data_IF_136192827747
#
_entry.id   IF_136192827747
#
_cell.length_a   1.000
_cell.length_b   1.000
_cell.length_c   1.000
_cell.angle_alpha   90.00
_cell.angle_beta   90.00
_cell.angle_gamma   90.00
#
_symmetry.space_group_name_H-M   'P 1'
#
loop_
_entity.id
_entity.type
_entity.pdbx_description
1 polymer ?
#
# COMPACT_ATOMS: atom_id res chain seq x y z
N UNK A 1 -30.14 -48.38 22.69
CA UNK A 1 -31.12 -48.02 21.51
C UNK A 1 -31.07 -48.25 19.91
N UNK A 2 -31.39 -49.05 19.28
CA UNK A 2 -31.03 -49.36 18.34
C UNK A 2 -31.17 -48.60 17.12
N UNK A 3 -30.62 -47.27 17.08
CA UNK A 3 -30.26 -46.26 15.89
C UNK A 3 -29.27 -46.90 15.17
N UNK A 4 -29.17 -46.51 13.96
CA UNK A 4 -28.25 -46.84 12.71
C UNK A 4 -26.87 -45.17 13.36
N UNK A 5 -25.94 -45.72 11.70
CA UNK A 5 -25.11 -44.71 11.95
C UNK A 5 -25.29 -43.69 11.30
N UNK A 6 -26.29 -43.20 10.99
CA UNK A 6 -27.42 -42.20 10.27
C UNK A 6 -28.41 -41.40 11.51
N UNK A 7 -28.80 -42.16 12.04
CA UNK A 7 -29.54 -41.46 13.36
C UNK A 7 -30.94 -42.22 13.37
N UNK A 8 -31.32 -43.06 12.46
CA UNK A 8 -32.57 -43.37 12.43
C UNK A 8 -33.19 -44.44 13.01
N UNK A 9 -33.57 -44.37 14.05
CA UNK A 9 -34.38 -45.65 14.81
C UNK A 9 -35.12 -46.61 14.12
N UNK A 10 -34.69 -47.97 14.24
CA UNK A 10 -35.22 -49.05 13.83
C UNK A 10 -35.85 -49.75 15.39
N UNK A 11 -37.48 -50.29 15.11
CA UNK A 11 -37.82 -51.02 15.88
C UNK A 11 -37.21 -52.43 16.63
N UNK A 12 -37.20 -52.67 17.86
CA UNK A 12 -36.32 -53.93 18.21
C UNK A 12 -37.30 -54.87 17.17
N UNK A 13 -35.71 -56.20 16.92
CA UNK A 13 -36.62 -57.04 15.96
C UNK A 13 -37.47 -57.64 16.49
N UNK A 14 -38.62 -57.67 17.29
CA UNK A 14 -40.10 -58.56 17.77
C UNK A 14 -41.24 -59.08 16.64
N UNK A 15 -41.12 -58.81 15.67
CA UNK A 15 -42.28 -59.19 14.43
C UNK A 15 -41.51 -59.57 13.03
N UNK A 16 -40.65 -60.48 13.55
CA UNK A 16 -40.67 -61.27 12.07
C UNK A 16 -41.82 -61.91 11.43
N UNK A 17 -43.01 -61.92 10.93
CA UNK A 17 -43.99 -62.81 10.70
C UNK A 17 -43.47 -64.01 9.71
N UNK A 18 -43.70 -65.25 9.78
CA UNK A 18 -42.94 -66.39 9.27
C UNK A 18 -43.79 -66.69 7.77
N UNK A 19 -43.34 -67.28 7.20
CA UNK A 19 -43.88 -67.26 5.60
C UNK A 19 -45.16 -68.62 5.58
N UNK A 20 -46.33 -68.80 6.18
CA UNK A 20 -47.13 -69.49 6.21
C UNK A 20 -47.85 -69.30 7.43
N UNK A 21 -47.68 -68.25 8.28
CA UNK A 21 -48.37 -67.97 9.23
C UNK A 21 -49.52 -66.72 8.83
N UNK A 22 -50.97 -66.57 9.26
CA UNK A 22 -51.68 -65.47 9.66
C UNK A 22 -51.36 -64.38 10.05
N UNK A 23 -50.91 -63.38 9.43
CA UNK A 23 -50.41 -61.93 9.62
C UNK A 23 -51.94 -61.51 10.18
N UNK A 24 -51.74 -60.87 11.53
CA UNK A 24 -52.87 -60.42 12.36
C UNK A 24 -52.81 -58.92 12.19
N UNK A 25 -53.79 -57.58 11.65
CA UNK A 25 -53.36 -56.53 11.30
C UNK A 25 -53.18 -55.77 12.40
N UNK A 26 -53.38 -56.41 13.91
CA UNK A 26 -53.16 -55.81 15.00
C UNK A 26 -51.80 -56.42 15.30
N UNK A 27 -50.69 -57.20 14.52
CA UNK A 27 -49.36 -57.34 14.52
C UNK A 27 -48.57 -56.24 13.96
N UNK A 28 -48.89 -55.31 13.65
CA UNK A 28 -48.53 -53.70 12.87
C UNK A 28 -49.65 -52.91 13.81
N UNK A 29 -48.55 -52.01 14.67
CA UNK A 29 -48.75 -51.49 15.49
C UNK A 29 -48.66 -49.94 14.95
N UNK A 30 -49.58 -49.44 14.20
CA UNK A 30 -49.37 -48.17 13.60
C UNK A 30 -48.64 -46.73 14.65
N UNK A 31 -49.09 -47.15 16.25
CA UNK A 31 -48.52 -46.36 17.15
C UNK A 31 -47.45 -46.61 17.22
N UNK A 32 -46.03 -47.45 17.46
CA UNK A 32 -44.86 -47.79 17.25
C UNK A 32 -44.38 -47.56 16.00
N UNK A 33 -44.63 -47.30 15.00
CA UNK A 33 -44.33 -47.12 13.62
C UNK A 33 -44.05 -45.20 14.00
N UNK A 34 -45.04 -44.99 14.34
CA UNK A 34 -45.47 -43.16 14.54
C UNK A 34 -44.39 -42.91 15.86
N UNK A 35 -44.12 -43.90 16.96
CA UNK A 35 -42.69 -43.26 17.67
C UNK A 35 -41.57 -43.73 17.23
N UNK A 36 -41.08 -44.67 16.39
CA UNK A 36 -40.03 -44.77 15.88
C UNK A 36 -39.74 -44.33 14.83
N UNK A 37 -40.93 -43.05 13.38
CA UNK A 37 -40.73 -42.36 13.23
C UNK A 37 -40.17 -40.36 14.15
N UNK A 38 -41.30 -40.75 15.59
CA UNK A 38 -41.09 -39.37 16.49
C UNK A 38 -39.54 -39.80 16.89
N UNK A 39 -39.00 -40.91 17.48
CA UNK A 39 -37.50 -41.34 18.00
C UNK A 39 -36.68 -40.56 16.73
N UNK A 40 -37.04 -41.32 15.39
CA UNK A 40 -35.88 -40.89 14.24
C UNK A 40 -36.17 -39.28 14.20
N UNK A 41 -36.71 -38.32 14.95
CA UNK A 41 -36.84 -36.86 15.13
C UNK A 41 -35.84 -36.41 15.56
N UNK A 42 -35.39 -36.95 16.71
CA UNK A 42 -35.19 -36.60 17.94
C UNK A 42 -33.03 -36.48 17.52
N UNK A 43 -32.78 -34.73 18.78
CA UNK A 43 -31.31 -35.44 18.69
C UNK A 43 -30.70 -36.37 19.57
N UNK A 44 -29.95 -37.05 19.17
CA UNK A 44 -29.24 -38.19 20.27
C UNK A 44 -28.12 -37.56 20.97
N UNK A 45 -28.32 -38.18 22.34
CA UNK A 45 -27.42 -37.20 23.21
C UNK A 45 -26.16 -37.64 23.46
N UNK A 46 -25.76 -38.12 22.61
CA UNK A 46 -24.50 -38.61 22.61
C UNK A 46 -23.99 -37.96 21.26
N UNK A 47 -25.05 -37.41 20.80
CA UNK A 47 -24.18 -36.38 19.59
C UNK A 47 -23.62 -36.90 18.41
N UNK A 48 -23.46 -38.32 18.54
CA UNK A 48 -23.36 -39.15 17.14
C UNK A 48 -22.90 -38.94 15.72
N UNK A 49 -24.49 -38.88 15.75
CA UNK A 49 -25.45 -37.99 14.56
C UNK A 49 -25.65 -36.84 14.23
N UNK A 50 -25.37 -35.90 12.89
CA UNK A 50 -25.69 -34.80 12.44
C UNK A 50 -27.55 -34.75 12.65
N UNK A 51 -28.37 -33.77 12.29
CA UNK A 51 -29.44 -33.88 12.64
C UNK A 51 -29.69 -33.61 11.34
N UNK A 52 -30.65 -34.88 11.14
CA UNK A 52 -30.62 -35.34 9.26
C UNK A 52 -31.82 -34.72 9.22
N UNK A 53 -32.78 -33.96 10.33
CA UNK A 53 -33.88 -33.45 9.64
C UNK A 53 -34.37 -32.32 11.02
N UNK A 54 -35.08 -30.99 10.62
CA UNK A 54 -35.61 -30.19 11.72
C UNK A 54 -36.11 -30.80 12.66
N UNK A 55 -35.67 -29.93 13.99
CA UNK A 55 -35.99 -29.95 15.28
C UNK A 55 -36.84 -28.90 15.86
N UNK A 56 -37.63 -29.79 16.40
CA UNK A 56 -38.35 -28.12 17.49
C UNK A 56 -38.06 -28.15 18.71
N UNK A 57 -37.57 -27.11 18.92
CA UNK A 57 -36.49 -26.89 19.99
C UNK A 57 -37.31 -25.15 21.13
N UNK A 58 -38.38 -25.42 21.41
CA UNK A 58 -38.90 -24.09 21.99
C UNK A 58 -37.92 -22.77 21.33
N UNK A 59 -37.00 -22.57 20.15
CA UNK A 59 -36.87 -21.86 19.85
C UNK A 59 -35.39 -22.15 18.87
N UNK A 60 -34.29 -23.06 19.40
CA UNK A 60 -33.05 -23.01 18.99
C UNK A 60 -32.44 -24.98 18.82
N UNK A 61 -32.46 -24.71 17.60
CA UNK A 61 -31.39 -24.89 16.90
C UNK A 61 -31.51 -24.59 15.47
N UNK A 62 -30.50 -23.76 14.88
CA UNK A 62 -30.27 -22.78 13.59
C UNK A 62 -29.44 -23.45 12.97
N UNK A 63 -29.97 -24.20 11.79
CA UNK A 63 -28.80 -24.64 10.45
C UNK A 63 -29.89 -24.00 9.24
N UNK A 64 -29.20 -23.76 8.16
CA UNK A 64 -29.68 -23.29 7.04
C UNK A 64 -30.51 -22.05 7.60
N UNK A 65 -29.98 -21.25 8.56
CA UNK A 65 -30.29 -19.44 7.86
C UNK A 65 -30.11 -19.28 6.60
N UNK A 66 -32.01 -19.08 6.05
CA UNK A 66 -31.33 -18.19 4.73
C UNK A 66 -31.02 -17.05 4.55
N UNK A 67 -30.48 -16.28 3.70
CA UNK A 67 -30.21 -14.98 3.65
C UNK A 67 -31.18 -14.33 4.65
N UNK A 68 -30.60 -13.31 5.05
CA UNK A 68 -31.30 -12.32 6.19
C UNK A 68 -32.09 -11.78 5.20
N UNK A 69 -33.14 -11.31 5.13
CA UNK A 69 -33.87 -10.07 4.26
C UNK A 69 -34.17 -8.94 5.26
N UNK A 70 -34.04 -8.83 6.36
CA UNK A 70 -34.99 -7.70 7.30
C UNK A 70 -33.88 -7.20 8.44
N UNK A 71 -33.39 -5.97 8.67
CA UNK A 71 -32.45 -5.34 9.93
C UNK A 71 -32.58 -5.76 11.11
N UNK A 72 -33.54 -7.03 11.28
CA UNK A 72 -33.24 -7.58 12.76
C UNK A 72 -32.94 -9.08 12.36
N UNK A 73 -32.86 -9.86 11.81
CA UNK A 73 -32.80 -11.31 11.31
C UNK A 73 -31.29 -11.33 11.85
N UNK A 74 -31.06 -12.46 12.10
CA UNK A 74 -29.90 -13.07 12.61
C UNK A 74 -29.05 -13.92 11.21
N UNK A 75 -27.74 -12.67 11.54
CA UNK A 75 -26.71 -13.21 9.73
C UNK A 75 -26.23 -14.58 10.14
N UNK A 76 -26.14 -15.02 8.73
CA UNK A 76 -25.60 -16.66 8.84
C UNK A 76 -24.01 -16.07 9.02
N UNK A 77 -23.48 -17.39 9.54
CA UNK A 77 -21.73 -17.14 9.01
C UNK A 77 -21.41 -16.78 7.40
N UNK A 78 -21.95 -17.40 6.71
CA UNK A 78 -21.95 -17.09 5.48
C UNK A 78 -21.68 -15.58 4.92
N UNK A 79 -22.86 -15.19 5.56
CA UNK A 79 -23.03 -13.52 5.16
C UNK A 79 -22.45 -12.77 6.19
N UNK A 80 -21.67 -13.02 7.32
CA UNK A 80 -20.69 -12.13 8.05
C UNK A 80 -19.30 -12.32 7.53
N UNK A 81 -18.96 -13.73 6.87
CA UNK A 81 -17.88 -14.12 6.12
C UNK A 81 -17.29 -13.47 4.68
N UNK A 82 -18.89 -12.79 3.92
CA UNK A 82 -18.89 -12.10 2.81
C UNK A 82 -18.85 -10.61 3.55
N UNK A 83 -19.30 -10.27 4.52
CA UNK A 83 -19.07 -8.56 4.74
C UNK A 83 -17.48 -8.31 4.66
N UNK A 84 -16.84 -9.07 5.05
CA UNK A 84 -15.43 -8.74 4.90
C UNK A 84 -14.66 -9.86 4.01
N UNK A 85 -14.75 -9.75 2.30
CA UNK A 85 -14.30 -10.65 1.53
C UNK A 85 -12.60 -10.95 1.47
N UNK A 86 -11.97 -12.12 1.37
CA UNK A 86 -11.00 -12.99 1.51
C UNK A 86 -10.01 -11.80 0.75
N UNK A 87 -8.88 -11.38 0.86
CA UNK A 87 -7.95 -10.40 0.19
C UNK A 87 -8.57 -8.86 0.39
N UNK A 88 -9.25 -8.51 1.24
CA UNK A 88 -9.26 -7.62 1.85
C UNK A 88 -8.25 -7.40 2.69
N UNK A 89 -7.89 -5.60 2.53
CA UNK A 89 -7.23 -5.16 3.10
C UNK A 89 -7.10 -3.55 3.68
N UNK A 90 -6.79 -3.57 5.37
CA UNK A 90 -7.58 -2.76 6.04
C UNK A 90 -6.01 -1.97 6.41
N UNK A 91 -6.05 -0.87 7.48
CA UNK A 91 -5.16 -0.18 8.00
C UNK A 91 -5.46 -0.83 9.66
N UNK A 92 -4.41 -1.23 10.26
CA UNK A 92 -4.26 -1.65 11.54
C UNK A 92 -3.48 -1.50 12.47
N UNK A 93 -3.65 -0.50 14.08
CA UNK A 93 -3.00 0.45 14.42
C UNK A 93 -1.84 -0.94 15.69
N UNK A 94 -1.34 -1.70 15.44
CA UNK A 94 -1.38 -2.71 16.75
C UNK A 94 -0.01 -3.79 15.35
N UNK A 95 0.72 -4.33 16.12
CA UNK A 95 1.85 -5.24 15.97
C UNK A 95 1.39 -6.78 15.47
N UNK A 96 0.58 -7.14 16.17
CA UNK A 96 -0.08 -8.44 15.83
C UNK A 96 -1.07 -8.39 15.46
N UNK A 97 -1.26 -9.32 13.79
CA UNK A 97 -2.69 -9.04 13.43
C UNK A 97 -3.37 -10.25 13.72
N UNK A 98 -5.05 -9.73 14.13
CA UNK A 98 -5.34 -10.53 14.30
C UNK A 98 -5.77 -11.77 13.72
N UNK A 99 -6.52 -12.91 14.50
CA UNK A 99 -6.33 -14.26 14.10
C UNK A 99 -7.40 -14.12 12.43
N UNK A 100 -6.99 -14.87 11.60
CA UNK A 100 -7.43 -14.67 10.21
C UNK A 100 -6.89 -13.66 9.13
N UNK A 101 -6.02 -12.99 10.31
CA UNK A 101 -4.88 -11.69 9.34
C UNK A 101 -4.08 -12.12 9.07
N UNK A 102 -3.17 -11.96 7.91
CA UNK A 102 -1.85 -11.57 8.14
C UNK A 102 -1.30 -9.86 7.83
N UNK A 103 -0.06 -9.37 8.19
CA UNK A 103 0.62 -8.28 8.10
C UNK A 103 1.40 -8.11 6.24
N UNK A 104 0.79 -7.40 6.02
CA UNK A 104 1.19 -6.77 4.07
C UNK A 104 2.76 -6.37 3.98
N UNK A 105 3.62 -7.13 4.40
CA UNK A 105 4.78 -6.86 4.29
C UNK A 105 5.92 -7.77 3.44
N UNK A 106 5.18 -8.21 2.32
CA UNK A 106 5.68 -9.06 1.26
C UNK A 106 6.52 -10.50 1.27
N UNK A 107 5.95 -11.24 2.45
CA UNK A 107 6.01 -12.43 3.14
C UNK A 107 5.81 -13.31 2.02
N UNK A 108 6.37 -15.07 1.77
CA UNK A 108 6.15 -15.82 0.63
C UNK A 108 4.92 -16.72 2.08
N UNK A 109 3.96 -16.76 1.61
CA UNK A 109 3.13 -18.10 2.84
C UNK A 109 2.18 -19.01 1.52
N UNK A 110 2.23 -20.02 2.45
CA UNK A 110 1.52 -21.46 1.99
C UNK A 110 0.39 -21.53 1.64
N UNK A 111 0.42 -21.99 0.05
CA UNK A 111 -0.59 -21.87 -1.02
C UNK A 111 -1.95 -23.21 -0.24
N UNK A 112 -1.63 -24.22 0.69
CA UNK A 112 -2.44 -24.61 0.72
C UNK A 112 -2.96 -24.27 2.05
N UNK A 113 -2.24 -23.96 3.30
CA UNK A 113 -2.88 -22.96 4.52
C UNK A 113 -3.97 -22.25 3.84
N UNK A 114 -3.19 -21.29 3.32
CA UNK A 114 -4.30 -19.67 2.65
C UNK A 114 -4.63 -20.11 1.50
N UNK A 115 -5.30 -21.34 0.92
CA UNK A 115 -6.09 -21.34 -0.35
C UNK A 115 -6.96 -20.61 -1.04
N UNK A 116 -7.90 -19.74 -0.38
CA UNK A 116 -8.64 -19.05 -0.66
C UNK A 116 -8.49 -17.61 -0.89
N UNK A 117 -7.08 -17.18 -0.03
CA UNK A 117 -6.08 -16.30 -0.14
C UNK A 117 -5.47 -16.12 -2.13
N UNK A 118 -4.72 -17.43 -2.01
CA UNK A 118 -4.45 -17.31 -3.27
C UNK A 118 -5.40 -17.64 -4.45
N UNK A 119 -6.33 -17.81 -4.63
CA UNK A 119 -7.18 -17.97 -5.02
C UNK A 119 -7.72 -16.52 -5.38
N UNK A 120 -7.70 -15.52 -4.96
CA UNK A 120 -7.76 -14.12 -4.94
C UNK A 120 -6.46 -13.33 -5.64
N UNK A 121 -5.41 -13.48 -4.89
CA UNK A 121 -3.98 -12.57 -5.35
C UNK A 121 -3.36 -13.49 -6.22
N UNK A 122 -3.02 -14.73 -6.45
CA UNK A 122 -2.23 -15.45 -7.35
C UNK A 122 -1.34 -15.33 -7.25
N UNK A 123 0.13 -14.95 -8.08
CA UNK A 123 1.05 -14.52 -7.88
C UNK A 123 1.33 -13.02 -8.57
N UNK A 124 0.62 -12.62 -8.40
CA UNK A 124 0.48 -11.43 -8.65
C UNK A 124 1.38 -10.39 -7.64
N UNK A 125 1.89 -10.62 -6.69
CA UNK A 125 2.97 -9.83 -5.35
C UNK A 125 3.63 -10.02 -5.33
N UNK A 126 4.41 -11.75 -6.26
CA UNK A 126 5.57 -13.04 -5.74
C UNK A 126 5.31 -14.42 -6.25
N UNK A 127 5.36 -15.30 -7.15
CA UNK A 127 5.28 -16.39 -7.29
C UNK A 127 5.86 -17.19 -5.68
N UNK A 128 6.46 -16.59 -4.78
CA UNK A 128 6.83 -17.32 -3.89
C UNK A 128 8.24 -18.14 -4.24
N UNK A 129 8.07 -19.92 -4.14
CA UNK A 129 8.76 -20.94 -4.33
C UNK A 129 8.87 -21.15 -5.60
N UNK A 130 7.69 -20.78 -6.21
CA UNK A 130 7.23 -20.85 -7.74
C UNK A 130 6.23 -22.38 -7.84
N UNK A 131 5.91 -23.01 -6.02
CA UNK A 131 5.22 -24.12 -6.27
C UNK A 131 3.87 -24.04 -5.14
N UNK A 132 4.62 -23.99 -3.76
CA UNK A 132 3.71 -23.94 -2.32
C UNK A 132 3.81 -23.21 -1.94
N UNK A 133 4.40 -21.80 -2.01
CA UNK A 133 3.84 -20.47 -1.76
C UNK A 133 3.33 -19.10 -2.97
N UNK A 134 3.17 -18.34 -2.28
CA UNK A 134 3.22 -16.99 -3.01
C UNK A 134 3.29 -16.02 -2.03
N UNK A 135 3.40 -14.56 -2.83
CA UNK A 135 3.29 -13.71 -1.80
C UNK A 135 2.68 -12.86 -1.41
N UNK A 136 2.02 -12.10 -0.74
CA UNK A 136 1.25 -10.79 -0.25
C UNK A 136 1.93 -9.64 -0.65
N UNK A 137 1.32 -8.78 -0.70
CA UNK A 137 1.41 -7.37 -1.32
C UNK A 137 2.80 -6.94 0.04
N UNK A 138 3.53 -5.83 -0.65
CA UNK A 138 4.35 -5.22 0.61
C UNK A 138 3.77 -3.92 0.57
N UNK A 139 3.45 -3.74 1.93
CA UNK A 139 2.91 -1.84 2.11
C UNK A 139 3.79 -1.52 2.82
N UNK A 140 5.22 -1.57 3.18
CA UNK A 140 6.13 -1.10 4.10
C UNK A 140 6.23 0.10 3.61
N UNK A 141 6.17 1.21 4.44
CA UNK A 141 6.29 2.43 3.93
C UNK A 141 6.08 3.05 2.42
N UNK A 142 5.18 2.44 2.39
CA UNK A 142 4.52 3.04 0.68
C UNK A 142 3.16 3.72 1.16
N UNK A 143 2.46 4.07 0.45
CA UNK A 143 1.39 5.17 0.10
C UNK A 143 0.84 4.11 -1.01
N UNK A 144 -0.60 3.47 -0.52
CA UNK A 144 -1.47 3.10 -1.43
C UNK A 144 -2.01 4.10 -2.66
N UNK A 145 -2.18 3.48 -3.82
CA UNK A 145 -3.01 4.33 -5.00
C UNK A 145 -3.66 3.33 -5.66
N UNK A 146 -4.84 3.76 -5.98
CA UNK A 146 -5.75 3.14 -6.84
C UNK A 146 -4.68 2.63 -8.29
N UNK A 147 -5.07 1.85 -9.22
CA UNK A 147 -5.05 0.82 -10.00
C UNK A 147 -5.26 1.89 -11.55
N UNK A 148 -4.57 2.31 -12.57
CA UNK A 148 -4.89 3.64 -13.35
C UNK A 148 -6.53 3.32 -14.06
N UNK A 149 -6.69 1.94 -14.41
CA UNK A 149 -8.02 1.58 -15.03
C UNK A 149 -8.65 1.31 -14.61
N UNK A 150 -8.68 0.32 -13.42
CA UNK A 150 -9.62 -0.42 -12.49
C UNK A 150 -10.50 -0.76 -12.89
N UNK A 151 -10.36 -1.56 -14.07
CA UNK A 151 -10.96 -2.37 -15.05
C UNK A 151 -11.33 -1.54 -16.18
N UNK A 152 -11.25 -0.47 -16.24
CA UNK A 152 -12.00 0.40 -17.48
C UNK A 152 -10.69 0.92 -18.02
N UNK A 153 -11.27 2.24 -18.93
CA UNK A 153 -9.59 2.67 -19.40
C UNK A 153 -9.00 3.80 -18.66
N UNK A 154 -7.84 3.99 -18.77
CA UNK A 154 -6.57 4.14 -17.83
C UNK A 154 -7.02 5.94 -17.65
N UNK A 155 -7.16 6.15 -16.45
CA UNK A 155 -7.10 7.86 -15.97
C UNK A 155 -5.57 8.37 -16.52
N UNK A 156 -4.91 7.87 -16.73
CA UNK A 156 -3.56 8.59 -16.72
C UNK A 156 -2.75 9.34 -16.16
N UNK A 157 -3.36 9.02 -14.37
CA UNK A 157 -2.90 9.66 -13.10
C UNK A 157 -1.48 9.11 -12.87
N UNK A 158 -0.98 7.75 -13.08
CA UNK A 158 0.28 7.31 -12.46
C UNK A 158 0.46 6.83 -13.66
N UNK A 159 1.66 7.11 -14.30
CA UNK A 159 2.21 6.81 -15.90
C UNK A 159 3.08 6.60 -15.55
N UNK A 160 3.66 5.13 -16.15
CA UNK A 160 5.03 4.72 -16.77
C UNK A 160 6.22 6.39 -16.75
N UNK A 161 5.82 7.17 -17.55
CA UNK A 161 6.70 8.26 -18.27
C UNK A 161 6.62 8.68 -17.34
N UNK A 162 5.50 9.31 -16.35
CA UNK A 162 5.15 10.48 -15.35
C UNK A 162 5.23 10.31 -13.96
N UNK A 163 5.20 9.16 -13.57
CA UNK A 163 5.82 8.70 -12.15
C UNK A 163 6.49 7.12 -12.28
N UNK A 164 7.35 7.13 -13.45
CA UNK A 164 8.50 5.93 -13.62
C UNK A 164 7.86 4.86 -12.88
N UNK A 165 6.32 4.75 -12.75
CA UNK A 165 5.27 3.20 -11.78
C UNK A 165 4.49 2.82 -13.07
N UNK A 166 4.29 1.76 -13.97
CA UNK A 166 2.68 1.17 -14.51
C UNK A 166 1.68 1.17 -13.51
N UNK A 167 0.83 2.36 -13.94
CA UNK A 167 -0.43 2.17 -12.72
C UNK A 167 -1.58 1.37 -13.01
N UNK A 168 -1.33 0.54 -14.63
CA UNK A 168 -2.07 -0.44 -14.99
C UNK A 168 -1.61 -1.97 -14.46
N UNK A 169 -0.77 -1.83 -13.52
CA UNK A 169 -0.51 -3.32 -13.22
C UNK A 169 -0.22 -3.27 -11.67
N UNK A 170 -0.91 -4.42 -10.92
CA UNK A 170 -1.13 -4.62 -9.75
C UNK A 170 0.04 -4.91 -9.20
N UNK A 171 0.96 -4.45 -8.12
CA UNK A 171 2.22 -4.77 -7.20
C UNK A 171 2.42 -3.97 -8.05
N UNK A 172 3.12 -3.25 -9.05
CA UNK A 172 3.60 -2.41 -9.19
C UNK A 172 4.25 -1.66 -8.00
N UNK A 173 5.54 -0.78 -8.19
CA UNK A 173 5.68 -0.24 -6.86
C UNK A 173 6.82 0.89 -7.40
N UNK A 174 7.27 2.05 -6.84
CA UNK A 174 7.93 3.66 -7.33
C UNK A 174 7.82 4.20 -6.26
N UNK A 175 7.97 5.37 -6.81
CA UNK A 175 8.75 6.71 -6.20
C UNK A 175 9.83 7.11 -5.48
N UNK A 176 9.92 8.38 -4.61
CA UNK A 176 11.42 8.65 -3.90
C UNK A 176 10.79 9.16 -2.64
N UNK A 177 11.77 8.61 -1.63
CA UNK A 177 11.80 9.43 -0.39
C UNK A 177 12.58 10.97 -0.36
N UNK A 178 13.46 11.04 -1.15
CA UNK A 178 14.48 12.15 -1.41
C UNK A 178 14.21 12.54 -2.93
N UNK A 179 13.75 13.91 -2.90
CA UNK A 179 14.11 14.68 -4.57
C UNK A 179 15.08 15.81 -4.45
N UNK A 180 16.21 15.54 -4.98
CA UNK A 180 17.20 16.47 -5.44
C UNK A 180 16.56 17.58 -6.05
N UNK A 181 16.22 18.61 -6.23
CA UNK A 181 16.43 20.38 -6.88
C UNK A 181 17.55 19.98 -8.06
N UNK A 182 16.84 19.73 -9.08
CA UNK A 182 17.95 20.18 -9.99
C UNK A 182 17.60 21.28 -11.20
N UNK A 183 18.33 21.62 -11.68
CA UNK A 183 18.37 22.72 -13.01
C UNK A 183 16.76 23.13 -13.69
N UNK A 184 16.29 21.54 -14.07
CA UNK A 184 15.38 21.60 -14.56
C UNK A 184 13.85 21.43 -13.84
N UNK A 185 14.11 21.49 -12.59
CA UNK A 185 13.10 21.66 -11.24
C UNK A 185 13.12 22.94 -10.79
N UNK A 186 14.00 24.01 -11.62
CA UNK A 186 14.16 25.32 -10.97
C UNK A 186 13.29 26.03 -12.02
N UNK A 187 12.29 27.30 -11.79
CA UNK A 187 11.80 28.20 -12.99
C UNK A 187 13.38 28.74 -13.68
N UNK A 188 13.02 28.96 -14.76
CA UNK A 188 14.00 30.01 -15.68
C UNK A 188 13.90 31.31 -14.97
N UNK A 189 15.50 31.70 -14.23
CA UNK A 189 15.88 32.55 -13.86
C UNK A 189 17.22 32.97 -14.32
N UNK A 190 17.78 34.14 -14.21
CA UNK A 190 18.80 34.96 -14.81
C UNK A 190 19.87 35.60 -13.68
N UNK A 191 20.78 35.97 -13.33
CA UNK A 191 21.50 36.79 -12.88
C UNK A 191 22.20 38.19 -13.58
N UNK A 192 21.68 39.64 -13.64
CA UNK A 192 22.24 40.69 -14.44
C UNK A 192 23.46 41.03 -13.36
N UNK A 193 24.48 41.11 -13.67
CA UNK A 193 25.19 42.47 -13.19
C UNK A 193 25.65 43.80 -14.11
N UNK A 194 26.02 44.84 -13.75
CA UNK A 194 26.14 45.66 -14.56
C UNK A 194 27.68 46.55 -13.62
N UNK A 195 28.64 47.09 -14.36
CA UNK A 195 29.98 47.55 -14.01
C UNK A 195 29.45 49.01 -14.05
N UNK A 196 29.58 50.17 -13.11
CA UNK A 196 30.52 51.90 -13.31
C UNK A 196 31.29 52.26 -13.58
N UNK A 197 31.66 51.98 -15.17
CA UNK A 197 32.74 52.31 -15.54
C UNK A 197 34.30 51.50 -15.25
N UNK A 198 35.13 51.24 -16.38
CA UNK A 198 36.17 50.89 -16.57
C UNK A 198 36.93 50.67 -14.86
N UNK A 199 37.64 50.19 -14.02
CA UNK A 199 38.25 49.69 -13.12
C UNK A 199 39.73 51.04 -13.23
N UNK A 200 39.51 51.84 -11.92
CA UNK A 200 40.48 53.23 -12.27
C UNK A 200 42.08 51.91 -11.76
N UNK A 201 43.00 52.46 -13.09
CA UNK A 201 44.45 52.05 -11.88
C UNK A 201 45.44 53.09 -12.39
N UNK A 202 46.55 53.12 -11.68
CA UNK A 202 47.81 53.82 -11.60
C UNK A 202 48.89 53.44 -12.04
N UNK A 203 49.11 54.73 -13.44
CA UNK A 203 50.60 54.51 -14.08
C UNK A 203 51.37 55.38 -13.09
N UNK A 204 52.31 54.78 -12.78
CA UNK A 204 53.69 55.90 -12.27
C UNK A 204 55.10 55.77 -13.23
N UNK A 205 55.42 57.58 -13.29
CA UNK A 205 56.35 57.24 -14.57
C UNK A 205 57.11 58.75 -13.68
N UNK A 206 58.53 58.78 -13.66
CA UNK A 206 59.23 59.37 -13.12
C UNK A 206 59.81 60.62 -14.13
N UNK A 207 59.48 61.59 -13.82
CA UNK A 207 59.98 63.19 -14.87
C UNK A 207 61.05 63.32 -14.06
N UNK A 208 61.90 63.86 -14.67
CA UNK A 208 63.64 64.65 -13.80
C UNK A 208 63.52 65.93 -13.91
N UNK A 209 63.64 66.86 -13.47
CA UNK A 209 63.67 68.25 -13.68
C UNK A 209 62.23 69.16 -13.41
N UNK A 210 61.29 68.94 -12.61
CA UNK A 210 60.25 69.85 -12.49
C UNK A 210 59.66 70.99 -11.27
N UNK A 211 59.77 71.87 -11.82
CA UNK A 211 59.42 73.21 -10.37
C UNK A 211 57.81 73.05 -9.97
N UNK A 212 58.11 72.89 -8.91
CA UNK A 212 56.46 73.69 -8.49
C UNK A 212 55.95 74.96 -8.56
N UNK A 213 55.27 75.34 -9.44
CA UNK A 213 54.75 76.50 -9.55
C UNK A 213 53.13 76.84 -10.27
N UNK A 214 52.52 76.24 -9.01
CA UNK A 214 51.15 76.91 -8.99
C UNK A 214 49.94 75.78 -10.18
N UNK A 215 49.14 75.06 -9.46
CA UNK A 215 47.58 75.07 -10.41
C UNK A 215 47.12 74.35 -11.67
N UNK A 216 47.40 73.45 -11.49
CA UNK A 216 46.24 72.26 -12.35
C UNK A 216 47.30 71.42 -13.22
N UNK A 217 47.36 70.41 -12.68
CA UNK A 217 47.87 69.17 -13.35
C UNK A 217 48.92 68.83 -14.56
N UNK A 218 49.44 69.76 -15.25
CA UNK A 218 50.07 69.96 -16.69
C UNK A 218 51.35 70.26 -16.34
N UNK A 219 52.62 69.56 -16.47
CA UNK A 219 54.00 69.49 -15.97
C UNK A 219 54.62 70.40 -17.10
N UNK A 220 54.49 71.78 -16.37
CA UNK A 220 56.10 72.57 -16.83
C UNK A 220 57.33 71.96 -16.63
N UNK A 221 58.16 71.83 -17.71
CA UNK A 221 59.90 71.59 -17.88
C UNK A 221 60.30 72.70 -16.96
N UNK A 222 61.15 72.57 -15.76
CA UNK A 222 61.47 73.66 -14.64
C UNK A 222 62.54 72.83 -14.41
N UNK A 223 63.81 74.20 -14.29
CA UNK A 223 65.22 73.85 -14.04
C UNK A 223 65.93 73.27 -12.83
N UNK A 224 64.73 72.46 -11.78
CA UNK A 224 65.47 72.13 -10.48
C UNK A 224 65.41 70.71 -10.61
N UNK A 225 66.71 70.19 -10.22
CA UNK A 225 67.36 68.88 -10.16
C UNK A 225 66.95 68.09 -9.06
N UNK A 226 65.53 67.84 -9.00
CA UNK A 226 64.48 67.20 -7.61
C UNK A 226 64.04 65.86 -8.41
N UNK A 227 64.63 64.88 -8.09
CA UNK A 227 63.34 63.79 -8.59
C UNK A 227 61.91 63.84 -7.93
N UNK A 228 60.98 63.72 -8.89
CA UNK A 228 59.27 64.35 -8.21
C UNK A 228 58.96 62.63 -8.51
N UNK A 229 58.21 61.94 -8.22
CA UNK A 229 57.65 60.57 -8.73
C UNK A 229 56.02 61.34 -8.69
N UNK A 230 55.32 60.74 -9.62
CA UNK A 230 53.80 61.38 -9.73
C UNK A 230 53.14 60.38 -10.69
N UNK A 231 52.33 60.03 -9.67
CA UNK A 231 51.19 59.10 -9.87
C UNK A 231 50.55 59.69 -10.46
N UNK A 232 49.40 59.08 -11.93
CA UNK A 232 48.59 59.25 -12.55
C UNK A 232 47.31 58.60 -12.91
N UNK A 233 45.97 58.04 -12.46
CA UNK A 233 44.86 57.64 -12.42
C UNK A 233 44.69 57.48 -14.06
N UNK A 234 44.50 56.24 -14.59
CA UNK A 234 44.04 56.11 -15.95
C UNK A 234 42.56 55.60 -15.95
N UNK A 235 41.66 55.79 -17.00
CA UNK A 235 40.35 55.25 -16.99
C UNK A 235 40.62 53.95 -17.57
N UNK A 236 41.18 53.48 -18.34
CA UNK A 236 41.37 51.94 -19.18
C UNK A 236 41.80 51.10 -18.62
N UNK A 237 40.94 50.04 -17.81
CA UNK A 237 42.15 48.86 -17.97
C UNK A 237 41.47 47.79 -19.02
N UNK A 238 42.54 47.23 -18.92
CA UNK A 238 42.08 46.27 -19.96
C UNK A 238 41.36 44.87 -19.52
N UNK A 239 40.69 44.13 -19.95
CA UNK A 239 39.42 43.35 -19.88
C UNK A 239 39.39 42.85 -18.56
N UNK A 240 38.15 42.89 -17.99
CA UNK A 240 38.13 42.17 -16.45
C UNK A 240 36.57 41.93 -16.55
N UNK A 241 36.91 40.17 -16.43
CA UNK A 241 36.18 39.48 -16.23
C UNK A 241 35.19 39.28 -14.85
N UNK A 242 33.86 39.85 -14.86
CA UNK A 242 32.55 39.48 -13.85
C UNK A 242 32.24 38.37 -13.63
N UNK A 243 32.54 37.11 -13.06
CA UNK A 243 31.99 36.18 -12.91
C UNK A 243 30.56 36.01 -11.78
N UNK A 244 29.59 35.67 -12.21
CA UNK A 244 28.51 35.51 -10.90
C UNK A 244 28.27 33.90 -11.24
N UNK A 245 28.84 33.50 -9.47
CA UNK A 245 28.86 31.95 -9.66
C UNK A 245 27.67 31.61 -9.57
N UNK A 246 27.19 29.86 -10.15
CA UNK A 246 26.17 29.24 -9.92
C UNK A 246 26.08 28.94 -8.20
N UNK A 247 24.78 29.28 -7.57
CA UNK A 247 24.96 29.00 -6.40
C UNK A 247 23.72 27.97 -6.06
N UNK A 248 24.04 26.88 -5.41
CA UNK A 248 23.01 25.45 -4.87
C UNK A 248 23.91 23.93 -5.27
N UNK A 249 23.81 23.13 -4.50
CA UNK A 249 24.20 21.90 -4.30
C UNK A 249 23.36 21.13 -4.85
N UNK A 250 22.15 21.28 -5.64
CA UNK A 250 21.85 20.12 -6.09
C UNK A 250 21.02 18.94 -4.95
N UNK A 251 21.15 19.65 -3.48
CA UNK A 251 20.32 19.16 -2.35
C UNK A 251 18.96 18.37 -2.47
N UNK A 252 18.85 17.38 -1.77
CA UNK A 252 17.71 16.85 -1.45
C UNK A 252 16.57 17.03 -0.34
N UNK A 253 16.02 17.78 -0.92
CA UNK A 253 14.58 18.04 0.48
C UNK A 253 13.82 15.98 0.42
N UNK A 254 13.18 15.97 1.66
CA UNK A 254 12.36 15.48 1.68
C UNK A 254 10.68 15.40 1.01
N UNK A 255 10.61 14.31 0.37
CA UNK A 255 9.40 14.05 -0.46
C UNK A 255 8.41 13.23 0.02
N UNK A 256 7.92 13.28 1.56
CA UNK A 256 7.29 12.80 2.67
C UNK A 256 6.44 13.80 2.99
N UNK A 257 4.57 13.39 2.52
CA UNK A 257 3.38 14.13 3.01
C UNK A 257 3.35 13.70 4.49
N UNK A 258 3.02 14.82 5.53
CA UNK A 258 2.67 14.70 6.48
C UNK A 258 1.88 13.18 6.67
N UNK A 259 2.36 12.27 7.57
CA UNK A 259 1.98 11.31 7.57
C UNK A 259 1.77 10.24 9.20
N UNK A 260 1.33 9.49 9.25
CA UNK A 260 1.03 8.36 10.61
C UNK A 260 1.42 7.11 10.32
N UNK A 261 2.05 6.75 11.12
CA UNK A 261 2.30 5.01 10.40
C UNK A 261 1.51 4.19 11.07
N UNK A 262 0.94 3.14 10.41
CA UNK A 262 -0.14 1.98 10.78
C UNK A 262 0.29 1.05 9.75
N UNK A 263 -0.09 -0.13 10.56
CA UNK A 263 -0.17 -1.56 9.81
C UNK A 263 -0.75 -1.76 8.71
N UNK A 264 -0.29 -2.71 7.51
CA UNK A 264 -1.83 -2.66 6.57
C UNK A 264 -1.90 -4.37 7.16
N UNK A 265 -2.96 -4.70 6.80
CA UNK A 265 -3.73 -6.25 6.96
C UNK A 265 -4.00 -7.21 6.12
N UNK A 266 -4.42 -8.07 5.95
CA UNK A 266 -5.06 -8.73 4.98
C UNK A 266 -6.13 -10.02 5.27
N UNK A 267 -7.28 -10.00 4.73
CA UNK A 267 -8.10 -11.36 5.15
C UNK A 267 -7.75 -12.98 4.51
N UNK A 268 -7.12 -13.83 5.27
CA UNK A 268 -6.64 -14.78 4.23
C UNK A 268 -7.71 -15.72 4.39
N UNK A 269 -9.08 -16.34 5.30
CA UNK A 269 -10.05 -17.21 4.69
C UNK A 269 -9.81 -18.24 5.62
N UNK A 270 -8.74 -18.17 6.35
CA UNK A 270 -8.84 -19.42 8.00
C UNK A 270 -8.52 -18.38 9.34
#
# INVERSE_FOLDING_TARGET
MPFDSNGKYSLPPIYKATTGEKVLAEQHNIPFEDVAQALSQCLKRDGSTPAIRNLSMSGFLITDLGDAKNPGDAVSKKLLDASVPIGEIKVFPTDTPPQGWLLCYGQAVSRTTYAALFGVLGTRYGAGDGGSTFNVPDLRGRVVIGRDDMGGPAANRITAAGSGINGAVLGAAGGAENVAINTAQMPWHNHGGGTGGAGGHDHEFSLIGMSDSDHANNPTLGANNQTRVWTRRTSWAPDHAHAIGGEGGGQAHLNVQPSIILNFIIRTGV
#
